data_IF_013578192309
#
_entry.id   IF_013578192309
#
_cell.length_a   1.000
_cell.length_b   1.000
_cell.length_c   1.000
_cell.angle_alpha   90.00
_cell.angle_beta   90.00
_cell.angle_gamma   90.00
#
_symmetry.space_group_name_H-M   'P 1'
#
loop_
_entity.id
_entity.type
_entity.pdbx_description
1 polymer ?
#
# COMPACT_ATOMS: atom_id res chain seq x y z
N UNK A 1 13.26 19.15 9.37
CA UNK A 1 14.42 18.91 10.59
C UNK A 1 13.51 16.71 10.00
N UNK A 2 13.50 15.87 9.25
CA UNK A 2 13.01 14.42 9.05
C UNK A 2 12.25 14.06 9.78
N UNK A 3 11.33 14.19 10.56
CA UNK A 3 10.71 13.65 11.51
C UNK A 3 11.26 11.74 12.00
N UNK A 4 11.51 11.76 13.22
CA UNK A 4 12.16 10.88 13.66
C UNK A 4 11.42 9.46 12.87
N UNK A 5 11.89 8.31 12.49
CA UNK A 5 11.07 6.95 11.70
C UNK A 5 10.01 6.41 12.98
N UNK A 6 8.93 6.64 11.58
CA UNK A 6 7.64 6.44 12.18
C UNK A 6 6.64 5.93 11.86
N UNK A 7 6.58 4.90 11.00
CA UNK A 7 6.28 3.86 9.95
C UNK A 7 5.29 3.05 10.96
N UNK A 8 6.31 2.73 12.05
CA UNK A 8 5.75 1.55 13.00
C UNK A 8 6.09 1.98 14.68
N UNK A 9 6.17 3.28 14.86
CA UNK A 9 6.31 4.25 16.28
C UNK A 9 8.04 4.42 16.72
N UNK A 10 8.72 3.67 15.45
CA UNK A 10 10.53 3.67 16.01
C UNK A 10 11.12 3.50 15.11
N UNK A 11 10.61 2.69 13.97
CA UNK A 11 11.13 2.13 12.75
C UNK A 11 10.56 3.07 11.43
N UNK A 12 11.49 2.90 10.45
CA UNK A 12 10.73 2.96 8.97
C UNK A 12 12.27 2.37 7.69
N UNK A 13 11.82 1.88 6.80
CA UNK A 13 12.72 1.31 5.65
C UNK A 13 13.51 2.33 5.31
N UNK A 14 14.91 1.55 5.07
CA UNK A 14 15.76 2.36 4.74
C UNK A 14 15.61 3.06 3.25
N UNK A 15 16.05 4.38 2.88
CA UNK A 15 15.77 5.21 2.14
C UNK A 15 16.84 4.71 0.91
N UNK A 16 18.27 3.97 1.63
CA UNK A 16 18.99 4.12 0.72
C UNK A 16 18.64 2.42 0.40
N UNK A 17 18.25 1.11 1.26
CA UNK A 17 18.02 -0.06 0.73
C UNK A 17 16.57 0.04 -0.27
N UNK A 18 15.92 1.15 0.12
CA UNK A 18 14.46 1.28 -1.27
C UNK A 18 15.07 1.44 -2.76
N UNK A 19 16.02 2.50 -2.27
CA UNK A 19 17.00 3.11 -3.62
C UNK A 19 17.90 2.05 -4.42
N UNK A 20 18.55 1.27 -3.53
CA UNK A 20 19.24 0.05 -4.04
C UNK A 20 18.18 -1.07 -4.83
N UNK A 21 17.09 -1.02 -4.77
CA UNK A 21 15.86 -1.56 -5.59
C UNK A 21 15.34 -0.86 -6.22
N UNK A 22 15.54 0.49 -6.90
CA UNK A 22 15.18 1.47 -7.48
C UNK A 22 13.61 2.38 -7.14
N UNK A 23 13.35 2.20 -5.78
CA UNK A 23 12.44 2.36 -5.31
C UNK A 23 13.09 3.92 -4.61
N UNK A 24 12.75 4.64 -5.45
CA UNK A 24 13.07 6.19 -5.14
C UNK A 24 11.69 7.16 -5.37
N UNK A 25 12.10 8.33 -4.43
CA UNK A 25 11.10 9.42 -4.42
C UNK A 25 10.27 9.93 -6.17
N UNK A 26 8.90 9.46 -6.38
CA UNK A 26 8.67 9.30 -7.86
C UNK A 26 8.70 8.59 -8.88
N UNK A 27 9.40 7.61 -8.18
CA UNK A 27 9.90 6.32 -9.21
C UNK A 27 8.24 5.20 -9.13
N UNK A 28 7.97 5.22 -10.52
CA UNK A 28 6.31 3.69 -10.84
C UNK A 28 7.56 2.49 -10.29
N UNK A 29 6.52 1.69 -9.75
CA UNK A 29 6.62 0.38 -9.45
C UNK A 29 5.59 -0.64 -10.34
N UNK A 30 6.25 -1.36 -11.10
CA UNK A 30 5.35 -2.28 -11.68
C UNK A 30 5.68 -3.81 -11.00
N UNK A 31 3.80 -4.42 -10.84
CA UNK A 31 4.50 -5.56 -10.35
C UNK A 31 3.06 -6.32 -10.74
N UNK A 32 2.73 -7.37 -11.62
CA UNK A 32 2.06 -8.09 -12.05
C UNK A 32 0.80 -7.29 -13.26
N UNK A 33 1.06 -5.81 -13.61
CA UNK A 33 0.87 -5.05 -14.40
C UNK A 33 -0.22 -3.95 -14.19
N UNK A 34 0.17 -4.09 -12.34
CA UNK A 34 -0.27 -2.82 -11.52
C UNK A 34 1.32 -1.94 -11.60
N UNK A 35 0.60 -1.07 -11.62
CA UNK A 35 1.66 0.25 -11.34
C UNK A 35 1.37 1.53 -10.10
N UNK A 36 2.47 1.59 -9.18
CA UNK A 36 2.77 1.72 -7.78
C UNK A 36 3.55 3.71 -8.20
N UNK A 37 2.80 4.76 -8.29
CA UNK A 37 3.48 5.76 -7.74
C UNK A 37 4.48 6.03 -6.86
N UNK A 38 5.40 5.67 -6.60
CA UNK A 38 6.16 5.95 -5.18
C UNK A 38 6.49 7.37 -4.35
N UNK A 39 5.93 7.93 -3.37
CA UNK A 39 5.66 9.18 -3.06
C UNK A 39 6.92 10.07 -2.82
N UNK A 40 7.09 10.92 -3.59
CA UNK A 40 7.67 12.70 -2.91
C UNK A 40 8.40 13.08 -1.86
N UNK A 41 8.10 11.88 -1.08
CA UNK A 41 8.33 12.54 0.76
C UNK A 41 7.26 13.22 1.12
N UNK A 42 6.21 13.11 0.81
CA UNK A 42 4.64 13.62 1.30
C UNK A 42 4.01 12.10 1.98
N UNK A 43 3.79 12.73 2.87
CA UNK A 43 2.33 11.39 4.09
C UNK A 43 1.88 11.18 2.79
N UNK A 44 2.10 10.09 2.00
CA UNK A 44 0.35 9.16 1.20
C UNK A 44 0.51 7.51 1.86
N UNK A 45 0.55 7.44 2.77
CA UNK A 45 -0.45 5.90 3.25
C UNK A 45 -1.54 6.35 3.87
N UNK A 46 -2.46 5.46 4.22
CA UNK A 46 -3.54 5.06 4.64
C UNK A 46 -3.28 3.55 5.46
N UNK A 47 -3.43 4.39 6.52
CA UNK A 47 -3.97 3.20 7.82
C UNK A 47 -5.17 2.57 7.39
N UNK A 48 -4.88 1.00 7.39
CA UNK A 48 -6.39 0.22 7.10
C UNK A 48 -7.14 0.18 8.37
N UNK A 49 -8.36 1.12 8.56
CA UNK A 49 -9.12 0.94 9.69
C UNK A 49 -10.85 0.91 9.10
N UNK A 50 -11.00 -0.24 7.77
CA UNK A 50 -12.49 -0.25 7.14
C UNK A 50 -13.23 0.63 6.15
N UNK A 51 -12.26 2.38 6.02
CA UNK A 51 -12.76 3.07 4.96
C UNK A 51 -13.02 2.41 3.63
N UNK A 52 -13.71 2.99 3.13
CA UNK A 52 -14.12 2.63 1.68
C UNK A 52 -13.11 3.89 0.84
N UNK A 53 -12.80 3.31 -0.05
CA UNK A 53 -11.96 3.67 -1.13
C UNK A 53 -12.71 3.66 -2.74
N UNK A 54 -13.28 4.99 -3.14
CA UNK A 54 -14.06 4.86 -4.01
C UNK A 54 -12.80 4.86 -5.26
N UNK A 55 -13.01 4.34 -6.56
CA UNK A 55 -12.29 4.07 -7.61
C UNK A 55 -13.42 4.67 -8.93
N UNK A 56 -14.34 5.46 -8.71
CA UNK A 56 -15.19 6.16 -9.36
C UNK A 56 -14.46 7.05 -10.21
N UNK A 57 -14.33 6.82 -11.87
CA UNK A 57 -13.41 7.29 -12.91
C UNK A 57 -12.10 6.21 -13.19
N UNK A 58 -11.95 5.21 -12.52
CA UNK A 58 -10.78 4.29 -12.74
C UNK A 58 -11.55 2.79 -13.12
N UNK A 59 -10.92 2.69 -14.54
CA UNK A 59 -11.32 1.65 -14.77
C UNK A 59 -10.11 0.40 -14.98
N UNK A 60 -10.51 -0.64 -15.23
CA UNK A 60 -9.58 -2.18 -15.12
C UNK A 60 -9.92 -3.36 -14.45
N UNK A 61 -9.57 -4.49 -14.46
CA UNK A 61 -9.87 -5.28 -14.29
C UNK A 61 -8.94 -6.40 -13.22
N UNK A 62 -7.72 -4.93 -12.70
CA UNK A 62 -7.36 -5.71 -11.53
C UNK A 62 -7.13 -4.60 -10.60
N UNK A 63 -6.73 -4.83 -9.49
CA UNK A 63 -6.64 -4.13 -8.08
C UNK A 63 -5.80 -4.86 -6.96
N UNK A 64 -3.90 -3.67 -7.49
CA UNK A 64 -3.15 -4.16 -6.27
C UNK A 64 -3.33 -3.11 -5.24
N UNK A 65 -2.68 -4.15 -4.19
CA UNK A 65 -2.75 -3.43 -3.06
C UNK A 65 -1.14 -3.22 -2.52
N UNK A 66 0.00 -2.23 -2.72
CA UNK A 66 1.26 -2.16 -1.84
C UNK A 66 1.24 -1.96 -0.59
N UNK A 67 1.43 -2.60 0.06
CA UNK A 67 1.41 -2.54 1.71
C UNK A 67 2.64 -3.39 2.59
N UNK A 68 2.49 -2.83 4.04
CA UNK A 68 3.59 -3.78 4.83
C UNK A 68 2.27 -3.90 6.37
N UNK A 69 2.70 -4.93 6.93
CA UNK A 69 2.49 -4.89 8.30
C UNK A 69 3.35 -4.59 9.00
N UNK A 70 3.21 -3.62 10.25
CA UNK A 70 3.80 -3.16 11.58
C UNK A 70 3.66 -3.58 12.67
N UNK A 71 4.45 -4.78 14.02
CA UNK A 71 3.99 -5.04 15.11
C UNK A 71 3.37 -6.29 14.57
N UNK A 72 3.95 -7.17 13.46
CA UNK A 72 3.46 -8.75 13.40
C UNK A 72 2.36 -8.87 12.19
N UNK A 73 1.93 -9.94 11.95
CA UNK A 73 1.13 -10.70 11.10
C UNK A 73 -0.27 -9.35 10.95
N UNK A 74 -0.33 -8.29 9.70
CA UNK A 74 -1.45 -7.52 9.45
C UNK A 74 -2.53 -8.08 8.93
N UNK A 75 -3.77 -8.19 8.45
CA UNK A 75 -4.64 -8.91 7.75
C UNK A 75 -6.16 -8.60 8.09
N UNK A 76 -6.67 -8.47 7.35
CA UNK A 76 -8.24 -8.28 7.28
C UNK A 76 -8.88 -8.75 5.62
N UNK A 77 -10.16 -8.91 5.61
CA UNK A 77 -11.07 -8.54 4.73
C UNK A 77 -11.00 -7.16 4.26
N UNK A 78 -11.13 -7.40 2.78
CA UNK A 78 -11.82 -6.53 1.84
C UNK A 78 -12.71 -7.05 0.86
N UNK A 79 -14.16 -5.97 0.87
CA UNK A 79 -14.81 -6.28 0.34
C UNK A 79 -14.90 -5.33 -1.32
N UNK A 80 -15.07 -5.99 -2.08
CA UNK A 80 -15.06 -5.21 -3.89
C UNK A 80 -16.40 -5.20 -4.39
N UNK A 81 -16.49 -3.96 -4.14
CA UNK A 81 -18.00 -3.82 -5.01
C UNK A 81 -17.71 -3.69 -6.61
N UNK A 82 -18.73 -3.95 -7.35
CA UNK A 82 -18.83 -4.14 -8.56
C UNK A 82 -19.72 -3.52 -9.09
N UNK A 83 -19.40 -3.57 -10.52
CA UNK A 83 -20.29 -1.98 -11.23
C UNK A 83 -21.78 -2.72 -11.00
N UNK A 84 -21.77 -3.75 -11.40
CA UNK A 84 -23.37 -5.13 -11.11
C UNK A 84 -23.72 -4.72 -9.78
N UNK A 85 -22.97 -4.07 -8.96
CA UNK A 85 -23.64 -3.91 -7.37
C UNK A 85 -22.94 -5.35 -6.44
N UNK A 86 -22.66 -6.62 -7.20
CA UNK A 86 -22.19 -7.82 -7.01
C UNK A 86 -20.92 -7.13 -5.59
N UNK A 87 -20.66 -8.17 -4.60
CA UNK A 87 -19.62 -7.93 -4.10
C UNK A 87 -18.43 -9.56 -3.89
N UNK A 88 -17.29 -8.82 -3.46
CA UNK A 88 -16.31 -10.22 -3.64
C UNK A 88 -15.80 -10.27 -2.21
N UNK A 89 -15.45 -10.93 -1.79
CA UNK A 89 -14.58 -10.56 -0.18
C UNK A 89 -13.22 -11.75 -1.01
N UNK A 90 -12.49 -10.57 -0.03
CA UNK A 90 -10.76 -10.82 -0.06
C UNK A 90 -9.77 -10.99 0.85
N UNK A 91 -9.20 -12.14 1.25
CA UNK A 91 -8.14 -11.91 2.59
C UNK A 91 -7.08 -11.36 2.15
N UNK A 92 -6.56 -10.47 2.80
CA UNK A 92 -5.37 -9.39 2.26
C UNK A 92 -4.22 -9.49 3.75
N UNK A 93 -3.15 -9.73 3.51
CA UNK A 93 -2.33 -10.05 4.61
C UNK A 93 -0.87 -9.43 4.33
N UNK A 94 -0.35 -8.70 5.00
CA UNK A 94 1.08 -8.38 5.05
C UNK A 94 1.75 -8.92 6.34
N UNK A 95 2.88 -9.04 5.77
CA UNK A 95 3.86 -9.81 7.42
C UNK A 95 4.60 -8.33 7.45
N UNK A 96 5.18 -8.69 8.58
CA UNK A 96 5.95 -7.48 9.10
C UNK A 96 7.31 -7.64 8.79
N UNK A 97 7.74 -6.78 8.48
CA UNK A 97 9.14 -6.75 7.70
C UNK A 97 10.29 -6.88 8.66
N UNK A 98 10.49 -7.59 9.52
CA UNK A 98 11.75 -8.41 10.55
C UNK A 98 12.01 -9.90 9.83
#
# INVERSE_FOLDING_TARGET
MPSSANFDGGYSYSAQALAAVSITPGATIAHKGVYFLWPMGTNNNVQANGQVINTTGMMGYTLGFLGAGANGLQGGNIIVTYNDATTQTFQLTFNDWY
#
